data_IF_905785447603
#
_entry.id   IF_905785447603
#
_cell.length_a   1.000
_cell.length_b   1.000
_cell.length_c   1.000
_cell.angle_alpha   90.00
_cell.angle_beta   90.00
_cell.angle_gamma   90.00
#
_symmetry.space_group_name_H-M   'P 1'
#
loop_
_entity.id
_entity.type
_entity.pdbx_description
1 polymer ?
#
# COMPACT_ATOMS: atom_id res chain seq x y z
N UNK A 1 0.57 10.82 -20.76
CA UNK A 1 0.17 9.36 -20.15
C UNK A 1 0.48 9.39 -18.47
N UNK A 2 -0.40 8.62 -17.81
CA UNK A 2 -0.21 8.46 -16.95
C UNK A 2 0.19 6.93 -16.09
N UNK A 3 1.48 6.81 -15.66
CA UNK A 3 2.10 5.35 -14.92
C UNK A 3 1.45 5.00 -13.96
N UNK A 4 1.34 5.42 -12.47
CA UNK A 4 0.76 4.95 -11.29
C UNK A 4 -0.51 5.55 -11.40
N UNK A 5 -1.61 4.77 -11.89
CA UNK A 5 -2.99 4.71 -12.30
C UNK A 5 -3.47 3.76 -10.73
N UNK A 6 -4.67 4.15 -10.69
CA UNK A 6 -5.35 3.02 -9.45
C UNK A 6 -5.37 1.74 -10.15
N UNK A 7 -5.79 1.69 -10.83
CA UNK A 7 -5.46 0.35 -11.82
C UNK A 7 -4.32 -0.21 -11.39
N UNK A 8 -3.20 0.00 -11.50
CA UNK A 8 -1.48 -0.37 -11.79
C UNK A 8 -1.39 -0.12 -9.92
N UNK A 9 -2.19 0.53 -9.22
CA UNK A 9 -1.49 0.28 -7.56
C UNK A 9 -2.45 -0.57 -7.09
N UNK A 10 -3.37 -1.44 -7.79
CA UNK A 10 -4.78 -2.25 -7.39
C UNK A 10 -3.74 -3.55 -7.79
N UNK A 11 -3.17 -3.82 -9.22
CA UNK A 11 -2.14 -4.91 -9.30
C UNK A 11 -0.66 -4.87 -8.20
N UNK A 12 -0.20 -3.53 -7.57
CA UNK A 12 0.89 -3.91 -7.15
C UNK A 12 0.11 -4.24 -5.36
N UNK A 13 -0.75 -4.60 -5.48
CA UNK A 13 -1.76 -5.12 -4.09
C UNK A 13 -1.61 -6.80 -4.12
N UNK A 14 -1.05 -7.47 -5.23
CA UNK A 14 -1.41 -9.20 -5.92
C UNK A 14 -0.37 -10.00 -6.68
N UNK A 15 1.11 -9.28 -5.74
CA UNK A 15 1.96 -9.73 -6.59
C UNK A 15 3.08 -10.67 -5.48
N UNK A 16 2.34 -10.82 -4.01
CA UNK A 16 3.14 -11.27 -2.88
C UNK A 16 2.22 -12.66 -2.65
N UNK A 17 0.75 -13.06 -2.61
CA UNK A 17 0.22 -13.62 -2.52
C UNK A 17 0.21 -15.12 -2.11
N UNK A 18 1.30 -15.38 -2.96
CA UNK A 18 1.83 -17.12 -2.72
C UNK A 18 2.76 -17.38 -1.84
N UNK A 19 3.69 -15.94 -1.33
CA UNK A 19 4.72 -16.01 -0.44
C UNK A 19 4.46 -17.26 1.28
N UNK A 20 3.93 -16.93 1.27
CA UNK A 20 3.10 -17.58 2.64
C UNK A 20 3.32 -19.65 2.84
N UNK A 21 2.49 -19.55 1.47
CA UNK A 21 1.47 -20.96 1.43
C UNK A 21 2.62 -22.30 1.18
N UNK A 22 2.34 -23.16 2.04
CA UNK A 22 2.55 -24.00 2.07
C UNK A 22 2.10 -25.37 1.83
N UNK A 23 2.89 -25.92 0.82
CA UNK A 23 1.88 -27.12 0.65
C UNK A 23 1.16 -28.36 1.54
N UNK A 24 -0.07 -28.14 1.34
CA UNK A 24 -0.75 -29.26 1.72
C UNK A 24 -1.97 -30.14 1.30
N UNK A 25 -1.64 -31.52 1.28
CA UNK A 25 -2.52 -33.06 1.03
C UNK A 25 -4.07 -32.14 1.26
N UNK A 26 -4.00 -32.49 2.42
CA UNK A 26 -5.48 -32.29 3.18
C UNK A 26 -6.42 -31.21 2.46
N UNK A 27 -5.75 -29.97 1.83
CA UNK A 27 -5.71 -28.84 1.02
C UNK A 27 -7.02 -29.33 0.11
N UNK A 28 -7.25 -30.62 -1.12
CA UNK A 28 -6.99 -30.87 -1.97
C UNK A 28 -8.81 -31.13 -1.96
N UNK A 29 -9.51 -31.12 -0.59
CA UNK A 29 -11.11 -31.26 -0.16
C UNK A 29 -11.20 -30.27 0.75
N UNK A 30 -12.58 -30.21 0.67
CA UNK A 30 -13.20 -29.47 1.78
C UNK A 30 -13.51 -30.65 3.06
N UNK A 31 -12.96 -29.97 3.88
CA UNK A 31 -13.20 -30.56 5.41
C UNK A 31 -13.08 -30.01 6.75
N UNK A 32 -14.39 -29.92 7.56
CA UNK A 32 -14.67 -28.83 8.04
C UNK A 32 -13.68 -29.28 9.07
N UNK A 33 -13.62 -30.57 9.91
CA UNK A 33 -12.56 -31.73 10.77
C UNK A 33 -10.91 -30.86 10.64
N UNK A 34 -10.81 -30.72 8.85
CA UNK A 34 -9.59 -30.57 9.15
C UNK A 34 -9.11 -28.76 9.23
N UNK A 35 -10.13 -28.04 8.76
CA UNK A 35 -10.15 -26.50 9.05
C UNK A 35 -10.53 -26.02 10.32
N UNK A 36 -11.26 -26.57 11.30
CA UNK A 36 -10.81 -26.36 12.91
C UNK A 36 -10.08 -26.74 13.44
N UNK A 37 -9.35 -28.16 13.07
CA UNK A 37 -8.15 -28.52 13.83
C UNK A 37 -6.99 -27.60 13.58
N UNK A 38 -7.03 -27.15 11.85
CA UNK A 38 -6.10 -26.32 11.90
C UNK A 38 -5.93 -24.51 12.22
N UNK A 39 -6.79 -24.05 12.44
CA UNK A 39 -7.70 -22.93 12.96
C UNK A 39 -7.09 -22.60 14.40
N UNK A 40 -7.49 -24.27 14.98
CA UNK A 40 -7.20 -24.19 16.61
C UNK A 40 -5.36 -23.99 16.87
N UNK A 41 -4.43 -24.38 15.72
CA UNK A 41 -3.30 -24.80 15.98
C UNK A 41 -2.85 -23.50 15.58
N UNK A 42 -3.33 -22.26 14.36
CA UNK A 42 -2.89 -21.44 14.39
C UNK A 42 -3.31 -20.06 15.16
N UNK A 43 -4.45 -20.35 15.87
CA UNK A 43 -4.89 -19.56 16.96
C UNK A 43 -3.77 -19.62 17.81
N UNK A 44 -3.90 -20.83 18.80
CA UNK A 44 -2.65 -21.18 19.52
C UNK A 44 -1.35 -20.69 19.16
N UNK A 45 -0.89 -20.99 17.96
CA UNK A 45 0.82 -20.47 17.99
C UNK A 45 0.45 -18.57 18.06
N UNK A 46 -0.40 -18.15 17.45
CA UNK A 46 -0.64 -16.67 17.74
C UNK A 46 -0.55 -16.56 19.00
N UNK A 47 -1.45 -16.82 19.61
CA UNK A 47 -1.41 -17.04 20.91
C UNK A 47 -0.12 -16.85 21.76
N UNK A 48 0.71 -17.46 21.84
CA UNK A 48 1.75 -17.83 22.10
C UNK A 48 3.01 -16.79 21.74
N UNK A 49 3.05 -16.56 20.60
CA UNK A 49 3.89 -15.02 19.83
C UNK A 49 3.69 -13.84 20.70
N UNK A 50 2.14 -13.75 20.54
CA UNK A 50 1.66 -12.18 21.53
C UNK A 50 2.01 -12.35 22.62
N UNK A 51 2.06 -13.02 23.44
CA UNK A 51 2.16 -13.69 25.06
C UNK A 51 3.56 -13.25 25.11
N UNK A 52 4.46 -14.01 24.35
CA UNK A 52 5.85 -13.49 24.38
C UNK A 52 6.36 -12.34 23.99
N UNK A 53 6.14 -11.64 23.13
CA UNK A 53 6.25 -10.69 22.78
C UNK A 53 5.74 -9.14 23.96
N UNK A 54 4.37 -9.69 24.49
CA UNK A 54 4.12 -9.26 25.17
C UNK A 54 4.99 -9.19 26.79
N UNK A 55 5.46 -10.28 26.84
CA UNK A 55 6.27 -9.90 28.10
C UNK A 55 7.53 -9.69 27.81
N UNK A 56 7.85 -9.17 26.56
CA UNK A 56 9.20 -8.41 26.34
C UNK A 56 9.37 -7.12 26.93
N UNK A 57 7.77 -6.75 27.22
CA UNK A 57 7.28 -5.32 27.15
C UNK A 57 7.06 -5.17 28.26
N UNK A 58 7.41 -5.59 29.57
CA UNK A 58 7.17 -5.83 30.79
C UNK A 58 7.77 -4.57 31.53
N UNK A 59 8.75 -3.99 31.09
CA UNK A 59 9.31 -3.05 31.79
C UNK A 59 9.13 -1.84 31.67
N UNK A 60 8.15 -1.52 30.65
CA UNK A 60 7.51 -0.56 29.75
C UNK A 60 6.54 0.31 30.88
N UNK A 61 6.47 1.65 31.35
CA UNK A 61 5.86 2.40 32.07
C UNK A 61 4.27 2.11 32.05
N UNK A 62 3.51 1.88 30.41
CA UNK A 62 2.63 1.42 29.99
C UNK A 62 2.14 -0.20 30.08
N UNK A 63 3.00 -1.05 30.57
CA UNK A 63 2.65 -2.39 30.30
C UNK A 63 1.21 -2.85 30.78
N UNK A 64 0.37 -3.26 30.00
CA UNK A 64 -0.88 -4.13 30.21
C UNK A 64 -0.14 -5.51 29.84
N UNK A 65 -0.74 -6.31 31.22
CA UNK A 65 -0.75 -8.17 30.68
C UNK A 65 -1.44 -8.50 29.31
N UNK A 66 -1.14 -9.53 28.69
CA UNK A 66 -1.46 -9.52 27.61
C UNK A 66 -2.86 -10.73 28.19
N UNK A 67 -4.09 -10.31 27.49
CA UNK A 67 -5.45 -10.83 27.64
C UNK A 67 -5.57 -11.85 26.38
N UNK A 68 -5.94 -13.03 26.81
CA UNK A 68 -6.00 -14.32 25.79
C UNK A 68 -7.06 -13.96 25.08
N UNK A 69 -8.53 -13.56 26.21
CA UNK A 69 -9.62 -13.78 25.39
C UNK A 69 -9.84 -11.99 24.47
N UNK A 70 -9.56 -11.28 24.87
CA UNK A 70 -8.73 -10.00 23.78
C UNK A 70 -8.13 -10.66 22.31
N UNK A 71 -7.12 -11.62 22.32
CA UNK A 71 -6.33 -11.88 21.81
C UNK A 71 -7.24 -13.18 20.85
N UNK A 72 -7.78 -13.73 21.10
CA UNK A 72 -8.67 -15.10 20.27
C UNK A 72 -9.84 -13.69 19.34
N UNK A 73 -10.29 -12.95 19.99
CA UNK A 73 -10.78 -11.94 19.53
C UNK A 73 -10.04 -11.20 18.06
N UNK A 74 -8.94 -10.86 18.21
CA UNK A 74 -7.87 -10.36 17.47
C UNK A 74 -7.66 -10.95 16.16
N UNK A 75 -7.27 -12.30 16.44
CA UNK A 75 -6.85 -13.22 15.72
C UNK A 75 -8.21 -13.57 14.38
N UNK A 76 -9.05 -13.64 15.13
CA UNK A 76 -10.59 -14.60 14.23
C UNK A 76 -10.83 -12.85 13.43
N UNK A 77 -10.43 -11.57 13.99
CA UNK A 77 -10.92 -10.35 12.72
C UNK A 77 -9.80 -10.47 11.87
N UNK A 78 -8.77 -10.76 12.19
CA UNK A 78 -7.48 -11.18 11.03
C UNK A 78 -7.75 -11.75 10.29
N UNK A 79 -8.40 -13.21 10.67
CA UNK A 79 -8.73 -14.32 10.20
C UNK A 79 -9.91 -13.92 8.92
N UNK A 80 -10.94 -13.06 9.59
CA UNK A 80 -11.88 -13.00 8.83
C UNK A 80 -11.42 -11.95 7.53
N UNK A 81 -10.93 -11.09 7.92
CA UNK A 81 -10.12 -9.57 7.00
C UNK A 81 -9.68 -10.68 5.64
N UNK A 82 -8.57 -11.34 6.51
CA UNK A 82 -7.77 -11.97 4.99
C UNK A 82 -8.49 -13.07 4.28
N UNK A 83 -9.70 -13.67 4.98
CA UNK A 83 -10.56 -14.32 3.71
C UNK A 83 -11.23 -13.30 3.03
N UNK A 84 -11.36 -12.17 3.53
CA UNK A 84 -12.85 -11.53 2.57
C UNK A 84 -11.64 -10.59 1.25
N UNK A 85 -10.49 -10.23 2.41
CA UNK A 85 -9.51 -9.64 1.22
C UNK A 85 -8.98 -10.63 -0.17
N UNK A 86 -8.62 -12.05 0.32
CA UNK A 86 -8.12 -13.06 -0.65
C UNK A 86 -9.36 -13.35 -1.64
N UNK A 87 -10.37 -13.79 -1.19
CA UNK A 87 -11.24 -13.27 -2.02
C UNK A 87 -11.92 -12.26 -3.06
N UNK A 88 -11.66 -10.97 -2.58
CA UNK A 88 -11.70 -10.29 -3.22
C UNK A 88 -10.30 -9.43 -4.45
N UNK A 89 -8.99 -10.24 -4.20
CA UNK A 89 -8.06 -10.23 -4.81
C UNK A 89 -7.59 -11.37 -6.03
N UNK A 90 -8.16 -12.35 -5.60
CA UNK A 90 -7.91 -13.52 -6.03
C UNK A 90 -8.63 -13.71 -7.74
N UNK A 91 -8.34 -14.29 -8.69
CA UNK A 91 -8.80 -14.02 -9.93
C UNK A 91 -10.05 -15.44 -9.98
N UNK A 92 -11.07 -15.20 -10.00
CA UNK A 92 -12.24 -16.39 -10.14
C UNK A 92 -11.70 -17.95 -10.18
N UNK A 93 -11.14 -17.92 -11.39
CA UNK A 93 -10.46 -19.11 -12.40
C UNK A 93 -9.73 -19.79 -11.16
N UNK A 94 -8.82 -18.57 -10.28
CA UNK A 94 -8.11 -19.72 -9.19
C UNK A 94 -8.86 -19.77 -8.29
N UNK A 95 -9.85 -19.08 -7.38
CA UNK A 95 -10.64 -19.42 -5.75
C UNK A 95 -11.52 -20.71 -6.81
N UNK A 96 -11.77 -20.79 -7.83
CA UNK A 96 -12.57 -22.37 -7.64
C UNK A 96 -11.71 -23.51 -8.14
N UNK A 97 -10.46 -23.27 -7.63
CA UNK A 97 -9.41 -24.73 -7.84
C UNK A 97 -9.07 -24.84 -5.83
N UNK A 98 -9.50 -23.53 -5.45
CA UNK A 98 -9.35 -23.80 -4.04
C UNK A 98 -10.67 -24.72 -3.52
N UNK A 99 -10.11 -25.71 -2.93
CA UNK A 99 -11.43 -26.79 -2.60
C UNK A 99 -11.82 -26.02 -1.14
N UNK A 100 -11.25 -25.32 0.10
CA UNK A 100 -11.72 -24.53 0.87
C UNK A 100 -10.70 -23.51 1.25
N UNK A 101 -11.45 -22.36 1.18
CA UNK A 101 -10.58 -20.63 1.30
C UNK A 101 -10.26 -20.53 2.08
N UNK A 102 -10.77 -20.93 3.24
CA UNK A 102 -10.66 -20.76 4.80
C UNK A 102 -9.41 -21.29 5.36
N UNK A 103 -8.60 -22.99 4.76
CA UNK A 103 -7.41 -23.60 4.65
C UNK A 103 -6.25 -22.85 4.07
N UNK A 104 -6.97 -22.26 2.44
CA UNK A 104 -5.95 -21.26 1.91
C UNK A 104 -5.58 -19.87 3.01
N UNK A 105 -6.75 -19.38 3.51
CA UNK A 105 -6.42 -18.37 4.23
C UNK A 105 -5.39 -18.55 5.22
N UNK A 106 -5.33 -19.45 6.10
CA UNK A 106 -4.19 -20.27 7.00
C UNK A 106 -3.02 -20.77 5.64
N UNK A 107 -3.01 -19.69 5.09
CA UNK A 107 -1.61 -20.39 4.39
C UNK A 107 -1.62 -22.05 3.70
N UNK A 108 -2.54 -22.77 3.98
CA UNK A 108 -2.26 -23.87 2.98
C UNK A 108 -3.07 -24.24 2.15
N UNK A 109 -2.50 -24.89 1.15
CA UNK A 109 -2.91 -24.93 -0.30
C UNK A 109 -1.86 -26.09 -1.00
N UNK A 110 -2.85 -26.60 -2.47
CA UNK A 110 -2.18 -27.91 -2.98
C UNK A 110 -1.10 -26.86 -3.73
N UNK A 111 -0.67 -28.25 -4.42
CA UNK A 111 0.99 -27.44 -5.24
C UNK A 111 0.05 -26.89 -6.48
N UNK A 112 -1.13 -27.13 -7.16
CA UNK A 112 -1.36 -26.94 -7.80
C UNK A 112 -2.06 -25.22 -7.77
N UNK A 113 -2.73 -25.44 -6.63
CA UNK A 113 -3.41 -23.70 -6.28
C UNK A 113 -2.26 -22.63 -6.23
N UNK A 114 -1.01 -23.56 -5.12
CA UNK A 114 0.25 -22.52 -4.97
C UNK A 114 0.71 -21.83 -6.25
N UNK A 115 0.81 -23.16 -7.71
CA UNK A 115 2.09 -22.74 -8.86
C UNK A 115 0.93 -21.43 -9.84
N UNK A 116 -0.71 -21.85 -9.48
CA UNK A 116 -1.36 -21.11 -10.35
C UNK A 116 -1.32 -19.62 -9.54
N UNK A 117 -1.65 -19.54 -8.02
CA UNK A 117 -1.20 -17.81 -7.32
C UNK A 117 0.00 -17.46 -7.35
N UNK A 118 1.44 -17.95 -7.92
CA UNK A 118 2.73 -17.94 -7.88
C UNK A 118 2.90 -16.72 -9.28
N UNK A 119 2.08 -17.81 -10.38
CA UNK A 119 2.29 -17.60 -11.79
C UNK A 119 1.18 -16.18 -11.73
N UNK A 120 0.29 -16.12 -11.22
CA UNK A 120 -0.81 -14.52 -10.96
C UNK A 120 -0.09 -13.49 -10.45
N UNK A 121 0.73 -13.95 -9.58
CA UNK A 121 1.53 -12.85 -9.11
C UNK A 121 2.90 -12.57 -9.58
N UNK A 122 3.56 -12.85 -10.56
CA UNK A 122 4.64 -13.07 -11.16
C UNK A 122 4.33 -11.97 -12.23
N UNK A 123 3.39 -12.28 -13.12
CA UNK A 123 3.00 -11.72 -14.05
C UNK A 123 2.42 -10.32 -13.78
N UNK A 124 1.34 -10.03 -12.70
CA UNK A 124 1.52 -8.56 -12.04
C UNK A 124 2.99 -7.89 -11.59
N UNK A 125 3.63 -8.71 -11.02
CA UNK A 125 4.88 -8.01 -10.56
C UNK A 125 5.56 -7.45 -11.96
N UNK A 126 6.15 -8.31 -13.05
CA UNK A 126 5.88 -8.11 -14.33
C UNK A 126 5.37 -6.59 -14.77
N UNK A 127 4.13 -6.52 -14.87
CA UNK A 127 3.32 -4.97 -15.34
C UNK A 127 4.11 -4.06 -14.59
N UNK A 128 3.64 -4.39 -12.93
CA UNK A 128 4.19 -3.09 -12.13
C UNK A 128 5.74 -2.59 -12.28
N UNK A 129 6.42 -3.19 -12.27
CA UNK A 129 7.59 -2.99 -12.55
C UNK A 129 8.27 -2.09 -14.33
N UNK A 130 7.77 -2.95 -14.48
CA UNK A 130 7.48 -2.69 -16.11
C UNK A 130 7.14 -1.05 -16.13
N UNK A 131 6.16 -0.35 -15.60
CA UNK A 131 5.58 0.92 -15.62
C UNK A 131 6.35 1.76 -14.71
N UNK A 132 7.02 1.23 -13.77
CA UNK A 132 8.28 1.84 -12.67
C UNK A 132 9.11 2.21 -13.44
N UNK A 133 9.66 1.12 -14.56
CA UNK A 133 10.58 1.10 -15.31
C UNK A 133 10.39 2.53 -16.76
N UNK A 134 9.29 2.35 -16.66
CA UNK A 134 9.17 2.96 -17.94
C UNK A 134 8.58 4.55 -17.78
N UNK A 135 8.22 4.73 -16.53
CA UNK A 135 8.34 6.14 -15.79
C UNK A 135 9.90 6.71 -15.47
N UNK A 136 10.46 5.69 -15.21
CA UNK A 136 12.23 6.19 -14.62
C UNK A 136 12.68 6.60 -15.88
N UNK A 137 12.31 5.68 -17.03
CA UNK A 137 12.76 6.31 -18.36
C UNK A 137 12.45 7.53 -18.88
N UNK A 138 11.31 7.79 -18.84
CA UNK A 138 10.39 9.02 -19.19
C UNK A 138 11.30 10.09 -18.48
N UNK A 139 11.53 9.90 -16.94
CA UNK A 139 12.07 11.10 -15.98
C UNK A 139 13.29 11.42 -16.50
N UNK A 140 14.18 10.13 -16.69
CA UNK A 140 15.65 10.31 -17.20
C UNK A 140 15.74 10.90 -18.57
N UNK A 141 15.39 10.95 -19.58
CA UNK A 141 14.88 11.41 -20.97
C UNK A 141 14.43 12.76 -20.98
N UNK A 142 14.15 13.27 -19.62
CA UNK A 142 12.93 15.12 -19.77
C UNK A 142 13.79 15.49 -18.60
N UNK A 143 14.82 14.87 -17.89
CA UNK A 143 14.99 15.50 -16.94
C UNK A 143 16.00 16.70 -17.26
N UNK A 144 15.84 17.05 -18.21
CA UNK A 144 16.70 18.79 -18.60
C UNK A 144 15.85 19.19 -18.61
N UNK A 145 14.51 19.21 -18.88
CA UNK A 145 13.20 20.08 -19.19
C UNK A 145 12.70 19.93 -17.69
N UNK A 146 12.94 19.50 -16.79
CA UNK A 146 12.63 19.19 -15.26
C UNK A 146 13.61 20.20 -14.29
N UNK A 147 13.52 21.26 -14.08
CA UNK A 147 14.18 22.42 -13.19
C UNK A 147 14.26 22.01 -12.13
N UNK A 148 13.18 20.86 -11.34
CA UNK A 148 13.21 20.22 -10.27
C UNK A 148 14.08 19.29 -9.77
N UNK A 149 14.91 19.06 -8.66
CA UNK A 149 15.81 17.71 -8.23
C UNK A 149 14.64 16.52 -7.63
N UNK A 150 14.48 15.88 -8.62
CA UNK A 150 13.50 14.55 -8.34
C UNK A 150 14.48 13.49 -8.21
N UNK A 151 14.64 13.23 -6.94
CA UNK A 151 15.49 12.00 -6.48
C UNK A 151 14.36 11.03 -6.82
N UNK A 152 14.74 10.08 -7.74
CA UNK A 152 13.63 9.36 -8.74
C UNK A 152 13.12 7.69 -8.44
N UNK A 153 12.99 7.96 -7.18
CA UNK A 153 12.56 6.66 -6.08
C UNK A 153 11.41 7.44 -4.94
N UNK A 154 9.96 8.25 -5.88
CA UNK A 154 8.74 8.81 -5.26
C UNK A 154 9.30 9.54 -4.03
N UNK A 155 9.79 10.92 -3.84
CA UNK A 155 10.03 11.70 -3.23
C UNK A 155 8.98 11.52 -2.38
N UNK A 156 7.77 11.68 -1.74
CA UNK A 156 6.75 11.74 -1.22
C UNK A 156 5.96 10.49 -0.89
N UNK A 157 6.75 9.46 -0.95
CA UNK A 157 5.94 7.77 -0.98
C UNK A 157 5.71 7.84 0.94
N UNK A 158 4.27 7.72 1.51
CA UNK A 158 4.12 7.46 2.96
C UNK A 158 3.95 8.58 3.65
N UNK A 159 3.96 9.75 3.24
CA UNK A 159 4.00 11.56 3.92
C UNK A 159 2.37 11.45 3.54
N UNK A 160 2.27 11.52 4.65
CA UNK A 160 0.71 12.30 5.19
C UNK A 160 0.33 13.79 4.80
N UNK A 161 -0.47 14.21 4.23
CA UNK A 161 -1.01 15.61 3.93
C UNK A 161 -1.99 15.87 5.47
N UNK A 162 -1.55 17.26 6.29
CA UNK A 162 -1.54 17.20 7.53
C UNK A 162 -2.58 18.26 7.26
N UNK A 163 -2.61 19.29 6.01
CA UNK A 163 -3.26 21.03 6.09
C UNK A 163 -3.17 20.57 4.23
N UNK A 164 -4.29 21.39 3.36
CA UNK A 164 -4.25 22.46 2.53
C UNK A 164 -4.57 24.05 2.80
N UNK A 165 -3.65 24.49 2.50
CA UNK A 165 -3.98 25.98 2.49
C UNK A 165 -3.99 26.49 0.71
N UNK A 166 -4.69 26.93 0.35
CA UNK A 166 -5.76 26.82 -0.63
C UNK A 166 -5.75 28.56 -0.79
N UNK A 167 -5.36 29.43 -2.11
CA UNK A 167 -5.87 30.77 -2.17
C UNK A 167 -6.09 30.35 -3.73
N UNK A 168 -6.34 31.82 -4.52
CA UNK A 168 -6.42 31.77 -5.65
C UNK A 168 -5.89 31.32 -7.11
N UNK A 169 -4.52 31.84 -6.35
CA UNK A 169 -3.00 31.36 -7.26
C UNK A 169 -2.11 29.96 -6.93
N UNK A 170 -2.19 29.89 -5.58
CA UNK A 170 -1.73 29.05 -4.82
C UNK A 170 -2.05 28.20 -4.01
N UNK A 171 -1.39 26.65 -3.66
CA UNK A 171 -1.64 25.70 -3.24
C UNK A 171 -0.44 25.24 -2.34
N UNK A 172 -0.60 25.41 -0.76
CA UNK A 172 0.64 24.81 0.11
C UNK A 172 0.07 23.57 0.56
N UNK A 173 0.51 22.46 0.71
CA UNK A 173 0.48 20.94 1.11
C UNK A 173 1.81 20.83 2.63
N UNK A 174 1.17 20.84 3.61
CA UNK A 174 1.86 20.51 4.73
C UNK A 174 1.84 18.81 4.76
N UNK A 175 3.00 18.75 5.27
CA UNK A 175 3.08 17.12 4.76
C UNK A 175 3.81 16.62 6.21
N UNK A 176 3.12 15.35 7.01
CA UNK A 176 3.85 14.20 8.03
C UNK A 176 4.72 13.57 7.26
N UNK A 177 6.12 13.66 7.49
CA UNK A 177 7.14 12.89 6.48
C UNK A 177 8.07 12.03 7.57
N UNK A 178 7.43 11.60 8.95
CA UNK A 178 8.24 10.88 10.01
C UNK A 178 8.51 8.83 9.75
N UNK A 179 7.38 8.65 8.81
CA UNK A 179 7.37 7.55 8.38
C UNK A 179 7.87 7.73 6.64
N UNK A 180 8.52 8.51 6.23
CA UNK A 180 8.81 8.98 4.86
C UNK A 180 10.27 8.86 4.51
N UNK A 181 10.93 8.53 3.09
CA UNK A 181 12.24 8.83 3.55
C UNK A 181 12.61 10.31 2.93
N UNK A 182 11.36 10.72 2.70
CA UNK A 182 12.04 12.43 2.61
C UNK A 182 11.91 13.63 3.94
N UNK A 183 12.84 14.40 3.97
CA UNK A 183 12.97 15.65 4.82
C UNK A 183 11.91 16.91 4.38
N UNK A 184 11.25 16.91 3.31
CA UNK A 184 10.18 17.78 2.72
C UNK A 184 8.75 18.11 3.62
N UNK A 185 8.63 18.94 4.35
CA UNK A 185 7.49 19.24 5.24
C UNK A 185 6.49 19.67 4.42
N UNK A 186 7.11 20.46 3.40
CA UNK A 186 5.75 21.68 3.26
C UNK A 186 5.64 21.30 1.04
N UNK A 187 5.40 21.31 0.47
CA UNK A 187 5.03 21.47 -1.02
C UNK A 187 4.42 22.70 -1.61
N UNK A 188 4.88 23.48 -2.25
CA UNK A 188 4.15 24.76 -2.34
C UNK A 188 3.99 24.47 -4.50
N UNK A 189 2.44 24.92 -4.58
CA UNK A 189 2.17 24.65 -6.01
C UNK A 189 1.68 26.72 -6.51
N UNK A 190 2.39 27.35 -7.51
CA UNK A 190 2.16 29.10 -7.36
C UNK A 190 1.70 29.06 -8.74
N UNK A 191 0.89 29.83 -9.21
CA UNK A 191 -0.16 30.23 -10.32
C UNK A 191 -0.66 28.63 -11.35
N UNK A 192 -1.65 28.47 -9.78
CA UNK A 192 -2.11 26.78 -10.09
C UNK A 192 -3.47 26.74 -11.24
N UNK A 193 -3.60 25.54 -11.55
CA UNK A 193 -4.78 25.04 -12.05
C UNK A 193 -4.82 23.84 -11.63
N UNK A 194 -5.95 23.48 -10.79
CA UNK A 194 -6.69 22.06 -10.54
C UNK A 194 -7.05 21.62 -12.08
N UNK A 195 -6.79 20.18 -12.17
CA UNK A 195 -7.22 19.39 -13.16
C UNK A 195 -7.96 18.52 -13.06
N UNK A 196 -7.79 17.96 -11.66
CA UNK A 196 -8.41 16.93 -11.20
C UNK A 196 -8.45 16.66 -9.56
N UNK A 197 -9.24 16.54 -8.62
CA UNK A 197 -9.41 16.19 -7.26
C UNK A 197 -10.42 15.49 -6.91
N UNK A 198 -10.31 14.11 -6.82
CA UNK A 198 -11.66 13.16 -6.65
C UNK A 198 -12.24 13.00 -5.36
N UNK A 199 -11.18 13.84 -4.49
CA UNK A 199 -11.70 13.74 -2.77
C UNK A 199 -10.89 15.10 -2.33
N UNK A 200 -10.91 15.40 -0.75
CA UNK A 200 -10.04 15.81 0.12
C UNK A 200 -8.93 15.30 0.32
N UNK A 201 -7.97 16.15 0.35
CA UNK A 201 -6.86 15.81 0.72
C UNK A 201 -5.99 15.77 1.64
N UNK A 202 -6.69 16.38 2.78
CA UNK A 202 -6.21 16.36 4.22
C UNK A 202 -6.39 15.01 4.55
N UNK A 203 -5.48 14.04 5.75
CA UNK A 203 -6.15 13.41 5.95
C UNK A 203 -5.53 12.11 5.24
N UNK A 204 -4.65 12.25 4.04
CA UNK A 204 -4.25 11.11 3.14
C UNK A 204 -2.90 10.92 2.60
N UNK A 205 -2.80 9.73 2.74
CA UNK A 205 -1.44 9.39 2.50
C UNK A 205 -0.73 9.59 1.14
N UNK A 206 0.53 9.81 0.93
CA UNK A 206 0.69 10.36 -0.49
C UNK A 206 1.87 9.20 -0.89
N UNK A 207 0.83 8.25 -2.17
CA UNK A 207 1.41 7.11 -2.52
C UNK A 207 2.37 7.09 -4.16
N UNK A 208 2.17 7.84 -4.87
CA UNK A 208 2.75 8.27 -6.07
C UNK A 208 2.54 9.67 -6.37
N UNK A 209 3.87 9.59 -7.15
CA UNK A 209 4.10 11.19 -7.79
C UNK A 209 4.53 10.82 -9.38
N UNK A 210 3.93 11.46 -10.47
CA UNK A 210 4.70 12.02 -11.87
C UNK A 210 4.63 13.03 -11.98
N UNK A 211 5.53 13.41 -12.89
CA UNK A 211 6.08 15.17 -12.48
C UNK A 211 6.33 15.29 -14.52
N UNK A 212 5.68 16.37 -15.22
CA UNK A 212 5.82 16.49 -16.92
C UNK A 212 5.85 17.56 -16.89
N UNK A 213 6.39 18.12 -18.01
CA UNK A 213 6.30 19.71 -18.34
C UNK A 213 5.27 19.69 -19.39
N UNK A 214 4.68 20.65 -19.42
CA UNK A 214 3.38 20.67 -20.37
C UNK A 214 3.10 22.10 -20.64
N UNK A 215 3.41 22.97 -21.82
CA UNK A 215 3.30 24.40 -22.03
C UNK A 215 3.88 25.09 -21.34
N UNK A 216 5.26 25.07 -20.90
CA UNK A 216 6.17 25.64 -19.67
C UNK A 216 5.23 25.17 -18.93
N UNK A 217 4.23 24.49 -18.24
CA UNK A 217 4.15 24.40 -16.51
C UNK A 217 4.56 23.03 -16.03
N UNK A 218 4.77 22.84 -14.97
CA UNK A 218 4.37 21.83 -14.53
C UNK A 218 3.37 21.31 -13.90
N UNK A 219 3.37 19.79 -14.69
CA UNK A 219 1.90 19.51 -14.01
C UNK A 219 2.25 17.66 -13.66
N UNK A 220 1.70 18.09 -12.13
CA UNK A 220 1.44 17.16 -11.36
C UNK A 220 0.59 16.15 -11.28
N UNK A 221 0.70 14.93 -11.29
CA UNK A 221 0.08 13.79 -10.92
C UNK A 221 0.16 12.83 -9.83
N UNK A 222 -0.46 12.95 -8.94
CA UNK A 222 -0.34 12.49 -7.42
C UNK A 222 -1.56 11.17 -7.28
N UNK A 223 -1.29 10.03 -7.04
CA UNK A 223 -2.43 9.25 -6.57
C UNK A 223 -1.87 9.43 -5.01
N UNK A 224 -3.49 9.68 -4.15
CA UNK A 224 -3.31 9.44 -2.56
C UNK A 224 -4.08 8.22 -1.91
N UNK A 225 -4.25 7.74 -1.07
CA UNK A 225 -4.88 7.06 -0.23
C UNK A 225 -5.66 7.79 1.13
N UNK A 226 -6.90 7.96 1.77
CA UNK A 226 -7.33 8.18 2.10
C UNK A 226 -7.45 7.70 3.75
N UNK A 227 -8.00 7.90 5.00
CA UNK A 227 -7.88 6.41 5.83
C UNK A 227 -9.28 5.70 5.97
N UNK A 228 -9.76 5.74 4.58
CA UNK A 228 -11.24 4.75 4.48
C UNK A 228 -10.49 3.53 3.15
N UNK A 229 -9.02 4.18 2.80
CA UNK A 229 -8.14 3.41 1.69
C UNK A 229 -8.79 3.55 0.59
N UNK A 230 -9.66 4.36 0.16
CA UNK A 230 -9.73 5.03 -1.09
C UNK A 230 -8.94 5.50 -1.55
N UNK A 231 -8.37 5.64 -2.97
CA UNK A 231 -7.50 6.05 -3.90
C UNK A 231 -7.87 7.22 -4.36
N UNK A 232 -7.37 8.33 -4.14
CA UNK A 232 -7.91 9.60 -4.60
C UNK A 232 -6.84 10.11 -6.02
N UNK A 233 -7.28 10.32 -7.14
CA UNK A 233 -6.52 11.18 -7.76
C UNK A 233 -6.11 12.58 -7.85
N UNK A 234 -5.25 13.06 -7.99
CA UNK A 234 -5.02 14.90 -7.51
C UNK A 234 -4.06 15.00 -8.59
N UNK A 235 -4.51 15.82 -9.51
CA UNK A 235 -3.52 16.61 -10.56
C UNK A 235 -3.81 17.88 -10.72
N UNK A 236 -2.43 18.52 -10.56
CA UNK A 236 -2.73 19.93 -10.65
C UNK A 236 -1.32 20.31 -11.96
N UNK A 237 -1.54 21.63 -12.26
CA UNK A 237 -0.80 22.27 -13.11
C UNK A 237 -0.52 23.83 -12.10
N UNK A 238 0.94 23.54 -12.57
CA UNK A 238 1.53 24.80 -11.66
C UNK A 238 2.65 25.55 -12.30
N UNK A 239 2.94 26.84 -12.41
CA UNK A 239 4.32 27.73 -13.28
C UNK A 239 5.49 27.19 -12.54
N UNK A 240 5.03 27.36 -11.04
CA UNK A 240 6.49 27.06 -9.94
C UNK A 240 6.01 26.07 -9.02
N UNK A 241 7.05 25.20 -8.33
CA UNK A 241 7.16 24.62 -7.52
C UNK A 241 8.23 24.82 -6.49
N UNK A 242 7.83 24.64 -5.15
CA UNK A 242 9.00 24.67 -4.03
C UNK A 242 8.62 23.80 -3.21
N UNK A 243 9.68 23.04 -2.68
CA UNK A 243 9.86 22.19 -1.65
C UNK A 243 10.31 22.59 -0.82
N UNK A 244 10.54 23.01 0.89
CA UNK A 244 10.37 23.56 1.70
C UNK A 244 10.95 22.28 2.81
N UNK A 245 11.96 22.26 3.48
CA UNK A 245 12.58 21.24 4.72
C UNK A 245 12.95 21.74 5.77
N UNK A 246 11.88 21.94 7.04
CA UNK A 246 12.57 22.63 8.12
C UNK A 246 13.71 21.72 8.68
N UNK A 247 15.07 22.66 8.61
CA UNK A 247 16.17 22.08 9.55
C UNK A 247 16.26 22.02 10.91
N UNK A 248 15.03 21.61 11.81
CA UNK A 248 15.26 21.57 12.74
C UNK A 248 14.88 20.57 13.64
N UNK A 249 14.97 19.18 12.85
CA UNK A 249 14.99 17.69 13.63
C UNK A 249 16.26 16.90 13.53
N UNK A 250 17.52 17.37 13.85
CA UNK A 250 19.12 16.50 13.63
C UNK A 250 18.86 16.74 15.33
#
# INVERSE_FOLDING_TARGET
MKYFTKEWHELCQKNNLHLHLEEEKQAETFSEEYFQQLYHIELNSWLTVQEEANLRLKSHENYEPFNKEKGIEQFHDIFIHNLMYLKKQLPETIVKQIADIRVFTLDKATRNVINAVTQFCEENYRIVTTVIEDYKRYIKENSTLLDIEIDGDFSFHDCKIIKSIKNDKSLKLLLDNKVSDTNIDEVIFENINIIKQDDLLEDSWWLYEEIYKVNDKYEFHVLLQNKTEDLIDFIISAEQISFISNKNNL
#
